data_IF_145786059345
#
_entry.id   IF_145786059345
#
_cell.length_a   1.000
_cell.length_b   1.000
_cell.length_c   1.000
_cell.angle_alpha   90.00
_cell.angle_beta   90.00
_cell.angle_gamma   90.00
#
_symmetry.space_group_name_H-M   'P 1'
#
loop_
_entity.id
_entity.type
_entity.pdbx_description
1 polymer ?
#
# COMPACT_ATOMS: atom_id res chain seq x y z
N UNK A 1 -12.34 20.54 -22.31
CA UNK A 1 -12.65 19.04 -21.95
C UNK A 1 -11.25 18.74 -21.42
N UNK A 2 -10.57 18.73 -20.46
CA UNK A 2 -9.55 18.40 -20.11
C UNK A 2 -9.71 17.88 -18.52
N UNK A 3 -10.15 17.21 -18.01
CA UNK A 3 -10.03 16.89 -16.22
C UNK A 3 -9.95 15.53 -15.71
N UNK A 4 -8.57 15.53 -15.98
CA UNK A 4 -7.66 14.33 -15.64
C UNK A 4 -6.17 14.12 -15.26
N UNK A 5 -6.05 15.35 -14.43
CA UNK A 5 -4.50 15.30 -13.74
C UNK A 5 -4.70 16.11 -12.39
N UNK A 6 -5.98 15.82 -11.57
CA UNK A 6 -5.80 16.17 -10.25
C UNK A 6 -5.27 15.51 -9.08
N UNK A 7 -5.10 14.12 -9.45
CA UNK A 7 -5.13 12.88 -8.42
C UNK A 7 -3.57 12.67 -8.55
N UNK A 8 -2.49 13.36 -8.94
CA UNK A 8 -1.20 12.85 -9.46
C UNK A 8 0.01 13.17 -8.35
N UNK A 9 -0.58 14.19 -7.11
CA UNK A 9 -0.04 14.86 -5.97
C UNK A 9 -0.53 14.90 -5.04
N UNK A 10 -0.93 13.84 -4.54
CA UNK A 10 -2.09 13.79 -3.09
C UNK A 10 -0.74 13.14 -2.04
N UNK A 11 0.58 13.96 -1.79
CA UNK A 11 1.30 13.94 -0.90
C UNK A 11 0.80 14.19 0.68
N UNK A 12 0.89 13.06 1.25
CA UNK A 12 -0.38 13.08 2.58
C UNK A 12 1.18 12.15 3.49
N UNK A 13 1.88 12.79 4.26
CA UNK A 13 2.95 12.28 5.00
C UNK A 13 3.00 10.92 5.17
N UNK A 14 3.93 10.07 3.68
CA UNK A 14 3.60 8.97 3.84
C UNK A 14 4.89 8.37 3.77
N UNK A 15 5.12 6.91 4.30
CA UNK A 15 6.18 6.73 4.74
C UNK A 15 7.29 6.27 3.62
N UNK A 16 8.42 6.01 3.37
CA UNK A 16 9.37 5.93 1.96
C UNK A 16 8.28 5.00 1.77
N UNK A 17 8.35 5.46 -0.05
CA UNK A 17 7.78 4.10 -1.03
C UNK A 17 9.11 3.34 -1.33
N UNK A 18 8.85 1.84 -0.88
CA UNK A 18 9.36 0.95 -1.24
C UNK A 18 9.72 -0.12 -2.20
N UNK A 19 10.40 -0.05 -3.54
CA UNK A 19 10.56 -1.51 -4.52
C UNK A 19 11.14 -2.44 -4.09
N UNK A 20 10.25 -3.26 -4.05
CA UNK A 20 10.32 -5.05 -3.91
C UNK A 20 9.79 -5.84 -5.84
N UNK A 21 11.39 -6.05 -6.06
CA UNK A 21 10.87 -6.70 -7.22
C UNK A 21 10.30 -5.93 -8.55
N UNK A 22 8.72 -5.88 -8.99
CA UNK A 22 8.64 -5.15 -10.29
C UNK A 22 7.06 -4.11 -9.69
N UNK A 23 7.35 -4.57 -7.97
CA UNK A 23 6.38 -3.20 -6.74
C UNK A 23 6.84 -2.45 -6.30
N UNK A 24 5.93 -1.35 -5.96
CA UNK A 24 5.98 -0.36 -5.79
C UNK A 24 5.17 -0.63 -4.27
N UNK A 25 5.92 -0.68 -2.84
CA UNK A 25 4.95 -0.66 -2.10
C UNK A 25 4.72 0.80 -1.24
N UNK A 26 3.25 1.29 -0.30
CA UNK A 26 3.54 2.14 -0.12
C UNK A 26 3.01 2.43 1.32
N UNK A 27 3.73 1.81 2.27
CA UNK A 27 3.07 1.85 3.36
C UNK A 27 2.71 3.21 4.34
N UNK A 28 0.87 2.91 4.78
CA UNK A 28 0.01 3.90 4.72
C UNK A 28 -0.94 3.85 6.15
N UNK A 29 -0.09 3.88 7.04
CA UNK A 29 -0.80 3.24 8.54
C UNK A 29 -1.78 4.58 9.03
N UNK A 30 -3.13 3.89 9.25
CA UNK A 30 -4.46 4.44 9.63
C UNK A 30 -4.28 4.34 10.89
N UNK A 31 -4.41 5.47 11.63
CA UNK A 31 -4.77 5.86 13.27
C UNK A 31 -6.48 5.56 13.44
N UNK A 32 -6.95 4.58 14.24
CA UNK A 32 -8.08 4.05 14.42
C UNK A 32 -8.04 3.97 16.15
N UNK A 33 -8.78 4.34 17.20
CA UNK A 33 -8.74 4.27 18.65
C UNK A 33 -7.37 4.87 18.72
N UNK A 34 -6.91 5.60 18.90
CA UNK A 34 -5.88 5.75 19.44
C UNK A 34 -4.12 4.83 19.07
N UNK A 35 -4.42 3.55 18.66
CA UNK A 35 -3.51 3.09 17.70
C UNK A 35 -3.51 3.21 16.09
N UNK A 36 -2.31 2.27 15.59
CA UNK A 36 -2.12 2.55 14.16
C UNK A 36 -2.24 1.05 13.50
N UNK A 37 -3.67 1.20 12.61
CA UNK A 37 -3.54 -0.04 11.83
C UNK A 37 -2.36 -0.28 10.85
N UNK A 38 -1.99 -1.61 10.24
CA UNK A 38 -1.23 -1.89 9.29
C UNK A 38 -1.64 -1.94 7.97
N UNK A 39 -1.92 -0.91 7.24
CA UNK A 39 -2.27 -0.42 5.99
C UNK A 39 -1.45 -0.05 5.05
N UNK A 40 -1.53 -0.52 3.71
CA UNK A 40 -0.52 -0.32 2.72
C UNK A 40 -1.37 -0.19 1.21
N UNK A 41 -0.38 0.21 0.28
CA UNK A 41 -0.98 0.14 -0.94
C UNK A 41 0.51 -0.60 -1.95
N UNK A 42 -0.34 -1.73 -2.65
CA UNK A 42 0.72 -2.35 -3.49
C UNK A 42 0.53 -1.56 -4.89
N UNK A 43 1.33 -1.23 -5.80
CA UNK A 43 1.37 -0.78 -6.93
C UNK A 43 2.47 -1.63 -7.61
N UNK A 44 1.49 -1.98 -8.93
CA UNK A 44 2.66 -2.59 -9.95
C UNK A 44 1.88 -1.64 -11.76
N UNK A 45 2.87 -1.98 -12.61
CA UNK A 45 2.64 -1.37 -13.92
C UNK A 45 2.19 -2.80 -14.76
N UNK A 46 1.60 -2.79 -15.37
CA UNK A 46 0.61 -4.05 -15.79
C UNK A 46 0.21 -3.48 -17.92
N UNK A 47 0.65 -3.93 -18.83
CA UNK A 47 0.53 -3.19 -19.70
C UNK A 47 -0.17 -1.49 -20.03
N UNK A 48 1.17 -1.10 -19.38
CA UNK A 48 1.32 0.44 -19.42
C UNK A 48 0.17 0.98 -18.45
N UNK A 49 -0.45 0.16 -17.58
CA UNK A 49 -1.59 0.74 -16.71
C UNK A 49 -1.02 0.08 -15.86
N UNK A 50 -1.30 1.62 -14.23
CA UNK A 50 -0.72 1.44 -12.98
C UNK A 50 -1.83 0.54 -12.47
N UNK A 51 -1.79 -0.31 -11.76
CA UNK A 51 -3.09 -1.32 -11.15
C UNK A 51 -2.00 -0.78 -9.47
N UNK A 52 -3.40 -0.64 -9.04
CA UNK A 52 -2.46 -0.19 -7.40
C UNK A 52 -4.10 -1.30 -6.35
N UNK A 53 -3.67 -1.52 -5.38
CA UNK A 53 -4.65 -2.20 -4.87
C UNK A 53 -4.22 -1.99 -2.88
N UNK A 54 -4.92 -1.66 -1.91
CA UNK A 54 -4.99 -1.33 -0.91
C UNK A 54 -5.01 -2.33 0.16
N UNK A 55 -4.38 -3.17 0.73
CA UNK A 55 -4.36 -3.52 1.92
C UNK A 55 -5.09 -3.62 3.39
N UNK A 56 -5.37 -3.91 3.76
CA UNK A 56 -5.94 -3.64 5.65
C UNK A 56 -5.77 -5.08 6.48
N UNK A 57 -4.44 -4.82 7.21
CA UNK A 57 -4.67 -5.85 8.58
C UNK A 57 -5.10 -5.27 9.80
N UNK A 58 -5.13 -6.58 10.76
CA UNK A 58 -5.92 -6.21 12.24
C UNK A 58 -4.93 -5.48 12.99
N UNK A 59 -3.72 -5.93 12.60
CA UNK A 59 -2.79 -5.39 13.72
C UNK A 59 -2.90 -4.25 13.87
N UNK A 60 -2.49 -3.56 15.30
CA UNK A 60 -2.78 -2.28 15.56
C UNK A 60 -0.93 -1.95 16.00
N UNK A 61 -0.62 -1.16 16.29
CA UNK A 61 0.83 -0.72 17.13
C UNK A 61 0.33 0.89 17.38
N UNK A 62 1.21 0.95 18.94
CA UNK A 62 1.06 2.71 19.33
C UNK A 62 2.16 3.69 18.33
N UNK A 63 2.68 2.65 17.95
CA UNK A 63 3.47 3.94 16.78
C UNK A 63 3.61 3.98 15.54
N UNK A 64 3.03 5.06 14.62
CA UNK A 64 2.96 4.75 13.13
C UNK A 64 4.21 4.26 12.65
N UNK A 65 5.39 4.38 12.84
CA UNK A 65 6.71 3.42 12.25
C UNK A 65 6.62 2.59 12.00
N UNK A 66 6.31 1.51 13.73
CA UNK A 66 6.20 0.23 13.79
C UNK A 66 4.64 -0.48 13.08
N UNK A 67 3.63 0.49 12.78
CA UNK A 67 2.59 -0.02 11.80
C UNK A 67 3.07 0.13 10.13
N UNK A 68 4.56 1.35 9.99
CA UNK A 68 4.44 1.51 8.52
C UNK A 68 5.53 0.27 8.12
N UNK A 69 6.58 0.06 9.41
CA UNK A 69 7.17 -1.52 8.94
C UNK A 69 6.84 -2.69 8.80
N UNK A 70 5.69 -2.73 9.62
CA UNK A 70 4.79 -3.97 9.80
C UNK A 70 4.37 -4.00 7.91
N UNK A 71 3.52 -2.98 7.86
CA UNK A 71 3.12 -2.81 6.60
C UNK A 71 3.90 -3.13 5.34
N UNK A 72 5.55 -2.57 5.38
CA UNK A 72 6.05 -3.06 4.35
C UNK A 72 6.54 -4.38 4.44
N UNK A 73 6.63 -5.31 5.43
CA UNK A 73 7.00 -6.68 5.24
C UNK A 73 5.52 -7.62 4.83
N UNK A 74 4.50 -7.28 5.51
CA UNK A 74 3.31 -7.83 5.06
C UNK A 74 2.81 -7.78 3.53
N UNK A 75 3.91 -6.59 2.88
CA UNK A 75 3.42 -6.29 1.83
C UNK A 75 4.32 -6.99 0.77
N UNK A 76 5.35 -7.35 1.39
CA UNK A 76 6.06 -8.19 0.79
C UNK A 76 5.81 -9.13 0.73
N UNK A 77 5.25 -10.28 1.64
CA UNK A 77 4.67 -11.59 1.84
C UNK A 77 3.43 -11.70 0.61
N UNK A 78 2.46 -10.59 0.91
CA UNK A 78 1.64 -10.75 -0.55
C UNK A 78 2.27 -10.77 -1.68
N UNK A 79 2.86 -10.33 -1.65
CA UNK A 79 3.34 -10.26 -3.02
C UNK A 79 4.84 -11.18 -3.12
N UNK A 80 5.26 -12.06 -2.56
CA UNK A 80 5.85 -13.16 -2.79
C UNK A 80 4.29 -14.63 -3.06
N UNK A 81 3.29 -14.62 -2.09
CA UNK A 81 2.43 -15.69 -2.20
C UNK A 81 1.57 -15.31 -3.19
N UNK A 82 1.40 -14.36 -4.00
CA UNK A 82 0.09 -13.87 -4.90
C UNK A 82 0.97 -13.22 -5.85
N UNK A 83 1.78 -12.43 -5.96
CA UNK A 83 2.32 -11.84 -7.15
C UNK A 83 1.26 -10.90 -7.98
N UNK A 84 1.06 -10.81 -9.38
CA UNK A 84 0.23 -10.25 -9.94
C UNK A 84 -1.25 -10.48 -9.58
N UNK A 85 -1.76 -11.79 -8.85
CA UNK A 85 -3.15 -12.10 -8.32
C UNK A 85 -3.39 -11.10 -7.58
N UNK A 86 -2.56 -10.37 -7.15
CA UNK A 86 -3.17 -9.13 -5.93
C UNK A 86 -4.17 -8.34 -6.53
N UNK A 87 -3.91 -7.91 -7.36
CA UNK A 87 -5.19 -6.75 -8.47
C UNK A 87 -6.23 -7.58 -8.85
N UNK A 88 -6.40 -9.25 -9.02
CA UNK A 88 -7.25 -9.74 -9.37
C UNK A 88 -8.38 -9.95 -8.39
N UNK A 89 -8.11 -9.73 -7.07
CA UNK A 89 -8.93 -9.97 -6.11
C UNK A 89 -9.77 -9.32 -5.22
N UNK A 90 -10.27 -8.98 -4.57
CA UNK A 90 -11.25 -7.77 -3.85
C UNK A 90 -10.91 -7.45 -2.74
N UNK A 91 -10.66 -8.99 -2.00
CA UNK A 91 -10.87 -9.05 -0.81
C UNK A 91 -9.04 -9.21 -0.12
N UNK A 92 -8.50 -7.62 -0.57
CA UNK A 92 -6.77 -7.81 0.34
C UNK A 92 -7.06 -6.85 1.77
#
# INVERSE_FOLDING_TARGET
MFNKIKNIIKGSSTSPEIIYKDFTIVPKPRKVDGTWLTVGIIKKTIDNNIQEKEFIRTDNFSSKSDASDCAARKAKIIIDEMGDKIFEVDWL
#
